data_IF_073126697708
#
_entry.id   IF_073126697708
#
_cell.length_a   1.000
_cell.length_b   1.000
_cell.length_c   1.000
_cell.angle_alpha   90.00
_cell.angle_beta   90.00
_cell.angle_gamma   90.00
#
_symmetry.space_group_name_H-M   'P 1'
#
loop_
_entity.id
_entity.type
_entity.pdbx_description
1 polymer ?
#
# COMPACT_ATOMS: atom_id res chain seq x y z
N UNK A 1 62.28 -1.82 -23.11
CA UNK A 1 61.77 -0.45 -23.28
C UNK A 1 59.80 -0.91 -23.61
N UNK A 2 59.21 -0.38 -22.42
CA UNK A 2 58.93 1.03 -22.26
C UNK A 2 57.26 1.10 -23.41
N UNK A 3 56.19 1.43 -23.04
CA UNK A 3 55.52 1.06 -21.80
C UNK A 3 53.69 1.29 -21.37
N UNK A 4 53.13 1.61 -20.70
CA UNK A 4 51.92 1.56 -20.09
C UNK A 4 50.70 2.70 -20.99
N UNK A 5 50.00 2.33 -21.33
CA UNK A 5 48.91 2.96 -20.82
C UNK A 5 47.23 2.29 -21.38
N UNK A 6 46.16 2.36 -20.19
CA UNK A 6 45.04 1.92 -20.07
C UNK A 6 44.43 2.71 -19.98
N UNK A 7 42.61 3.11 -20.70
CA UNK A 7 41.72 3.66 -20.50
C UNK A 7 40.51 3.11 -20.84
N UNK A 8 39.86 2.69 -19.54
CA UNK A 8 38.91 2.28 -19.25
C UNK A 8 37.91 3.40 -19.03
N UNK A 9 36.67 3.21 -20.14
CA UNK A 9 35.61 4.19 -20.37
C UNK A 9 34.52 3.52 -19.15
N UNK A 10 33.80 4.25 -18.21
CA UNK A 10 32.78 3.80 -17.54
C UNK A 10 31.65 3.75 -18.40
N UNK A 11 30.89 2.47 -18.17
CA UNK A 11 29.41 3.10 -19.28
C UNK A 11 28.29 3.94 -17.76
N UNK A 12 27.61 5.00 -17.98
CA UNK A 12 27.34 5.17 -16.89
C UNK A 12 25.85 4.35 -17.01
N UNK A 13 25.22 3.77 -16.09
CA UNK A 13 23.94 3.43 -15.89
C UNK A 13 23.14 4.31 -15.17
N UNK A 14 22.48 5.33 -16.36
CA UNK A 14 21.27 6.26 -15.68
C UNK A 14 19.88 6.46 -16.33
N UNK A 15 20.29 5.67 -17.58
CA UNK A 15 19.36 5.75 -19.06
C UNK A 15 18.04 5.13 -19.19
N UNK A 16 17.46 4.45 -17.98
CA UNK A 16 16.05 3.05 -17.78
C UNK A 16 15.52 3.82 -16.55
N UNK A 17 15.65 4.05 -15.79
CA UNK A 17 14.27 5.19 -14.84
C UNK A 17 13.44 5.74 -14.69
N UNK A 18 13.24 6.13 -16.18
CA UNK A 18 12.35 7.33 -16.01
C UNK A 18 10.92 6.92 -16.85
N UNK A 19 10.86 6.22 -17.64
CA UNK A 19 9.87 5.96 -18.04
C UNK A 19 8.14 5.56 -18.27
N UNK A 20 8.33 5.13 -16.66
CA UNK A 20 7.65 4.18 -16.10
C UNK A 20 6.76 5.09 -15.05
N UNK A 21 7.72 5.55 -13.89
CA UNK A 21 6.70 6.53 -13.26
C UNK A 21 5.75 7.40 -14.28
N UNK A 22 6.33 7.55 -15.55
CA UNK A 22 5.22 7.58 -16.71
C UNK A 22 4.26 7.03 -16.74
N UNK A 23 3.92 6.15 -16.69
CA UNK A 23 3.08 5.18 -17.34
C UNK A 23 1.65 5.36 -15.76
N UNK A 24 1.96 5.43 -14.47
CA UNK A 24 1.38 5.26 -13.13
C UNK A 24 0.54 6.57 -12.67
N UNK A 25 1.74 7.86 -13.71
CA UNK A 25 1.25 9.12 -13.55
C UNK A 25 0.76 9.82 -14.53
N UNK A 26 0.79 9.24 -16.06
CA UNK A 26 0.19 9.68 -16.61
C UNK A 26 -1.39 9.14 -16.75
N UNK A 27 -1.99 8.68 -15.74
CA UNK A 27 -3.32 8.14 -15.49
C UNK A 27 -3.99 9.20 -14.83
N UNK A 28 -3.77 9.62 -14.24
CA UNK A 28 -3.89 10.81 -13.12
C UNK A 28 -4.52 11.99 -13.84
N UNK A 29 -4.56 12.20 -15.47
CA UNK A 29 -5.08 13.36 -15.59
C UNK A 29 -6.73 13.43 -16.84
N UNK A 30 -7.61 12.72 -16.18
CA UNK A 30 -8.95 12.73 -16.77
C UNK A 30 -10.30 12.99 -15.35
N UNK A 31 -10.19 14.44 -15.05
CA UNK A 31 -11.67 14.33 -14.52
C UNK A 31 -12.72 15.28 -15.42
N UNK A 32 -13.90 14.91 -14.98
CA UNK A 32 -15.05 15.63 -15.28
C UNK A 32 -15.64 16.55 -15.08
N UNK A 33 -15.76 18.01 -16.07
CA UNK A 33 -16.38 18.98 -16.43
C UNK A 33 -17.48 19.43 -15.02
N UNK A 34 -17.27 20.14 -14.16
CA UNK A 34 -17.92 20.89 -13.06
C UNK A 34 -19.37 21.69 -13.46
N UNK A 35 -20.73 21.63 -12.98
CA UNK A 35 -21.54 22.39 -13.42
C UNK A 35 -22.50 23.22 -12.12
N UNK A 36 -22.15 24.40 -12.06
CA UNK A 36 -22.55 25.22 -11.43
C UNK A 36 -23.62 25.18 -10.22
N UNK A 37 -23.84 25.64 -9.02
CA UNK A 37 -24.17 25.89 -8.06
C UNK A 37 -24.39 27.20 -6.96
N UNK A 38 -24.92 28.28 -7.32
CA UNK A 38 -24.67 29.99 -6.25
C UNK A 38 -25.75 30.01 -5.88
N UNK A 39 -25.57 31.30 -4.56
CA UNK A 39 -26.25 31.34 -3.52
C UNK A 39 -27.43 30.83 -3.04
N UNK A 40 -27.59 30.93 -1.93
CA UNK A 40 -28.15 32.30 -1.11
C UNK A 40 -27.28 32.78 0.32
N UNK A 41 -27.02 34.16 0.60
CA UNK A 41 -27.04 34.57 1.75
C UNK A 41 -28.32 34.79 2.84
N UNK A 42 -28.07 34.78 4.04
CA UNK A 42 -28.82 36.34 4.86
C UNK A 42 -29.63 35.71 5.81
N UNK A 43 -29.38 35.40 7.86
CA UNK A 43 -29.88 36.83 8.25
C UNK A 43 -29.22 36.29 9.63
N UNK A 44 -29.22 37.53 10.27
CA UNK A 44 -28.91 37.67 11.77
C UNK A 44 -29.89 37.63 12.56
N UNK A 45 -29.88 37.34 13.91
CA UNK A 45 -30.68 37.57 14.61
C UNK A 45 -29.89 37.44 16.29
N UNK A 46 -29.98 38.38 17.03
CA UNK A 46 -29.55 38.88 18.59
C UNK A 46 -30.78 37.80 19.16
N UNK A 47 -30.39 37.13 20.51
CA UNK A 47 -30.79 37.30 21.96
C UNK A 47 -30.28 36.56 22.88
N UNK A 48 -29.44 37.35 23.45
CA UNK A 48 -29.32 36.63 25.20
C UNK A 48 -29.64 35.50 25.92
N UNK A 49 -28.26 35.19 26.58
CA UNK A 49 -27.84 34.21 27.19
C UNK A 49 -28.36 34.58 28.68
N UNK A 50 -28.69 33.01 29.67
CA UNK A 50 -29.06 32.73 30.66
C UNK A 50 -27.60 32.32 30.86
N UNK A 51 -26.97 33.10 32.20
CA UNK A 51 -26.16 32.70 33.49
C UNK A 51 -26.21 31.32 34.27
N UNK A 52 -25.51 30.41 33.95
CA UNK A 52 -25.55 29.27 34.38
C UNK A 52 -24.31 28.88 35.65
N UNK A 53 -24.60 28.90 36.97
CA UNK A 53 -23.77 28.91 37.88
C UNK A 53 -22.37 28.23 38.34
N UNK A 54 -21.42 28.32 38.00
CA UNK A 54 -20.34 27.44 38.29
C UNK A 54 -20.54 26.65 39.88
N UNK A 55 -21.03 25.36 39.83
CA UNK A 55 -20.55 24.52 40.88
C UNK A 55 -19.24 24.13 41.18
N UNK A 56 -18.45 24.23 42.26
CA UNK A 56 -17.12 23.95 42.42
C UNK A 56 -17.27 22.95 43.08
N UNK A 57 -17.10 21.28 42.66
CA UNK A 57 -16.90 20.45 43.23
C UNK A 57 -15.63 19.86 42.60
N UNK A 58 -14.24 19.46 43.28
CA UNK A 58 -13.31 19.06 42.42
C UNK A 58 -13.54 17.83 42.30
N UNK A 59 -12.34 17.14 40.76
CA UNK A 59 -12.77 16.32 40.40
C UNK A 59 -12.41 14.90 41.30
N UNK A 60 -13.31 13.69 41.38
CA UNK A 60 -12.61 12.62 42.20
C UNK A 60 -11.56 12.48 42.06
N UNK A 61 -10.54 11.90 42.58
CA UNK A 61 -9.33 11.22 42.50
C UNK A 61 -9.27 9.69 42.34
N UNK A 62 -8.75 9.31 41.09
CA UNK A 62 -9.15 8.17 40.45
C UNK A 62 -8.48 7.05 41.42
N UNK A 63 -9.02 6.07 41.57
CA UNK A 63 -9.09 4.66 42.37
C UNK A 63 -7.70 3.83 41.79
N UNK A 64 -7.23 3.01 42.40
CA UNK A 64 -6.16 2.74 42.22
C UNK A 64 -6.36 1.89 40.72
N UNK A 65 -7.12 1.12 40.90
CA UNK A 65 -7.52 0.33 40.09
C UNK A 65 -7.88 0.83 38.66
N UNK A 66 -8.79 2.01 39.03
CA UNK A 66 -8.61 2.79 37.52
C UNK A 66 -7.53 3.49 36.79
N UNK A 67 -6.70 3.62 37.75
CA UNK A 67 -5.38 4.24 37.30
C UNK A 67 -4.41 2.96 37.06
N UNK A 68 -4.55 1.89 37.51
CA UNK A 68 -3.71 0.39 36.47
C UNK A 68 -4.68 0.27 35.32
N UNK A 69 -6.06 0.77 34.97
CA UNK A 69 -6.80 0.37 33.88
C UNK A 69 -5.90 1.38 32.42
N UNK A 70 -6.36 2.78 33.67
CA UNK A 70 -5.31 3.41 32.92
C UNK A 70 -4.12 3.50 32.05
N UNK A 71 -2.94 2.91 33.03
CA UNK A 71 -1.58 2.26 32.97
C UNK A 71 -2.18 1.21 31.33
N UNK A 72 -3.22 0.42 31.59
CA UNK A 72 -2.55 -0.70 30.74
C UNK A 72 -3.90 -0.16 29.22
N UNK A 73 -4.30 1.25 29.45
CA UNK A 73 -5.18 1.54 27.91
C UNK A 73 -4.11 2.56 27.52
N UNK A 74 -3.19 3.09 28.60
CA UNK A 74 -2.04 4.18 28.28
C UNK A 74 -0.41 3.88 28.66
N UNK A 75 -0.49 2.42 27.96
CA UNK A 75 1.07 2.47 27.79
C UNK A 75 1.08 3.32 26.74
N UNK A 76 1.61 4.62 27.01
CA UNK A 76 1.85 5.45 25.99
C UNK A 76 3.18 4.94 25.22
N UNK A 77 3.09 4.15 23.89
CA UNK A 77 4.64 4.00 23.16
C UNK A 77 5.13 5.54 22.84
N UNK A 78 6.45 5.66 23.62
CA UNK A 78 6.85 6.86 23.29
C UNK A 78 7.19 7.57 22.07
N UNK A 79 7.04 6.74 21.09
CA UNK A 79 7.22 6.79 19.74
C UNK A 79 5.90 7.50 18.90
N UNK A 80 4.62 7.69 19.32
CA UNK A 80 3.68 7.97 19.16
C UNK A 80 2.56 9.06 19.58
N UNK A 81 2.65 10.03 18.60
CA UNK A 81 1.45 11.05 19.33
C UNK A 81 0.11 10.65 19.69
N UNK A 82 -0.58 11.47 20.69
CA UNK A 82 -1.40 11.27 21.09
C UNK A 82 -2.70 10.99 19.92
N UNK A 83 -2.80 12.11 18.79
CA UNK A 83 -3.67 10.99 17.64
C UNK A 83 -3.49 9.81 17.38
N UNK A 84 -1.94 9.55 17.05
CA UNK A 84 -1.45 7.82 16.27
C UNK A 84 -1.84 7.05 17.43
N UNK A 85 -1.63 7.18 19.39
CA UNK A 85 -2.16 6.60 20.23
C UNK A 85 -4.06 5.96 20.18
N UNK A 86 -4.52 7.42 20.25
CA UNK A 86 -6.02 7.27 19.86
C UNK A 86 -6.46 6.09 19.08
N UNK A 87 -5.93 6.53 17.58
CA UNK A 87 -6.50 5.87 16.11
C UNK A 87 -5.89 4.14 16.41
N UNK A 88 -5.17 3.30 17.12
CA UNK A 88 -4.39 2.71 16.92
C UNK A 88 -5.63 2.08 18.47
N UNK A 89 -5.94 2.70 19.78
CA UNK A 89 -6.56 2.07 20.81
C UNK A 89 -8.21 2.04 20.17
N UNK A 90 -9.11 2.90 18.87
CA UNK A 90 -9.75 2.81 18.44
C UNK A 90 -10.05 1.37 17.40
N UNK A 91 -8.70 1.32 16.52
CA UNK A 91 -8.69 -0.28 16.26
C UNK A 91 -8.71 -1.04 16.60
N UNK A 92 -8.27 -1.56 18.41
CA UNK A 92 -8.44 -2.39 19.31
C UNK A 92 -9.83 -2.93 19.85
N UNK A 93 -10.58 -1.98 19.89
CA UNK A 93 -11.99 -2.02 19.84
C UNK A 93 -12.92 -2.60 18.87
N UNK A 94 -12.18 -3.12 18.16
CA UNK A 94 -12.59 -4.28 16.81
C UNK A 94 -11.74 -4.92 16.41
N UNK A 95 -10.79 -5.80 17.69
CA UNK A 95 -10.20 -7.18 17.32
C UNK A 95 -10.78 -8.34 17.25
N UNK A 96 -10.97 -8.78 16.65
CA UNK A 96 -11.72 -10.49 15.92
C UNK A 96 -11.14 -11.59 17.14
N UNK A 97 -11.97 -12.54 17.10
CA UNK A 97 -11.58 -13.25 18.80
C UNK A 97 -9.96 -14.05 18.40
N UNK A 98 -10.25 -14.77 16.83
CA UNK A 98 -9.10 -15.09 16.58
C UNK A 98 -8.40 -14.65 14.90
N UNK A 99 -7.05 -13.88 14.96
CA UNK A 99 -6.38 -13.29 14.34
C UNK A 99 -6.63 -14.92 12.98
N UNK A 100 -7.23 -13.79 11.40
CA UNK A 100 -7.04 -14.30 10.10
C UNK A 100 -5.76 -14.39 9.79
N UNK A 101 -5.87 -16.16 9.70
CA UNK A 101 -4.33 -16.39 8.15
C UNK A 101 -4.83 -16.15 6.92
N UNK A 102 -3.36 -15.21 6.88
CA UNK A 102 -3.58 -14.16 5.85
C UNK A 102 -2.25 -14.58 4.50
N UNK A 103 -2.42 -14.58 3.72
CA UNK A 103 -1.54 -14.52 2.37
C UNK A 103 -1.30 -13.05 1.57
N UNK A 104 -0.21 -13.13 1.11
CA UNK A 104 0.28 -12.05 0.19
C UNK A 104 0.59 -12.59 -0.64
N UNK A 105 0.26 -11.54 -1.91
CA UNK A 105 0.63 -11.95 -3.48
C UNK A 105 1.36 -9.90 -3.82
N UNK A 106 2.42 -10.18 -3.68
CA UNK A 106 3.42 -9.14 -3.73
C UNK A 106 4.69 -9.03 -4.68
N UNK A 107 5.07 -7.85 -4.77
CA UNK A 107 6.05 -7.82 -5.83
C UNK A 107 7.15 -6.42 -5.39
N UNK A 108 7.64 -6.90 -4.22
CA UNK A 108 8.57 -5.98 -3.48
C UNK A 108 9.67 -5.27 -4.11
N UNK A 109 10.31 -3.94 -3.58
CA UNK A 109 11.46 -3.65 -3.88
C UNK A 109 11.29 -3.30 -5.27
N UNK A 110 10.44 -2.86 -6.08
CA UNK A 110 9.94 -1.50 -7.42
C UNK A 110 9.83 -0.23 -6.57
N UNK A 111 9.12 -0.21 -5.75
CA UNK A 111 8.92 1.33 -4.61
C UNK A 111 8.70 0.71 -3.21
N UNK A 112 8.03 1.63 -2.27
CA UNK A 112 7.91 0.99 -1.18
C UNK A 112 7.05 0.60 -0.49
N UNK A 113 5.95 0.66 -1.35
CA UNK A 113 4.38 0.28 -0.90
C UNK A 113 4.10 -1.70 -0.03
N UNK A 114 4.70 -2.49 -0.93
CA UNK A 114 4.84 -3.89 -0.06
C UNK A 114 5.64 -3.59 0.93
N UNK A 115 6.73 -3.27 1.18
CA UNK A 115 6.89 -2.96 2.70
C UNK A 115 6.87 -2.39 3.38
N UNK A 116 6.40 -1.39 3.43
CA UNK A 116 5.15 -0.52 4.02
C UNK A 116 3.75 -1.48 4.73
N UNK A 117 3.38 -2.76 3.65
CA UNK A 117 2.08 -3.28 4.13
C UNK A 117 2.87 -3.94 4.81
N UNK A 118 3.97 -4.85 4.39
CA UNK A 118 4.78 -5.75 5.76
C UNK A 118 4.67 -5.03 6.88
N UNK A 119 5.09 -4.06 6.91
CA UNK A 119 5.48 -3.28 8.31
C UNK A 119 3.92 -3.14 9.17
N UNK A 120 3.25 -2.77 8.34
CA UNK A 120 1.64 -2.44 9.17
C UNK A 120 1.43 -4.19 9.62
N UNK A 121 1.59 -4.89 8.68
CA UNK A 121 0.91 -6.32 8.53
C UNK A 121 1.49 -7.22 10.15
N UNK A 122 2.81 -6.80 10.08
CA UNK A 122 3.70 -7.20 11.84
C UNK A 122 2.87 -6.65 12.80
N UNK A 123 2.90 -4.93 13.11
CA UNK A 123 1.95 -4.39 14.10
C UNK A 123 0.55 -4.96 14.20
N UNK A 124 -0.81 -5.52 12.83
CA UNK A 124 -1.82 -5.63 12.99
C UNK A 124 -1.62 -7.37 13.10
N UNK A 125 -0.80 -8.27 13.28
CA UNK A 125 -0.47 -9.19 14.20
C UNK A 125 0.39 -9.75 15.54
N UNK A 126 0.72 -8.82 15.93
CA UNK A 126 1.07 -8.22 17.17
C UNK A 126 -0.15 -7.89 18.06
N UNK A 127 -1.42 -7.40 17.57
CA UNK A 127 -2.46 -6.59 18.29
C UNK A 127 -3.14 -7.60 17.78
N UNK A 128 -3.24 -9.13 17.05
CA UNK A 128 -3.73 -9.94 16.64
C UNK A 128 -4.74 -9.96 15.39
N UNK A 129 -4.99 -8.97 14.67
CA UNK A 129 -6.30 -9.14 13.87
C UNK A 129 -5.60 -10.29 12.72
N UNK A 130 -4.11 -10.06 12.19
CA UNK A 130 -3.63 -11.08 11.32
C UNK A 130 -2.93 -12.06 11.78
N UNK A 131 -2.80 -13.16 10.68
CA UNK A 131 -1.52 -13.72 10.78
C UNK A 131 -0.74 -14.52 9.07
N UNK A 132 0.04 -13.61 8.84
CA UNK A 132 1.00 -13.81 8.27
C UNK A 132 1.39 -15.18 8.27
N UNK A 133 0.43 -15.88 7.61
CA UNK A 133 1.74 -17.04 7.30
C UNK A 133 2.20 -17.58 6.36
N UNK A 134 2.13 -17.00 4.53
CA UNK A 134 2.44 -17.26 3.34
C UNK A 134 2.41 -15.66 2.33
N UNK A 135 3.73 -15.95 2.05
CA UNK A 135 3.89 -14.53 0.67
C UNK A 135 4.06 -15.33 -0.83
N UNK A 136 3.87 -14.81 -1.30
CA UNK A 136 4.10 -15.11 -2.85
C UNK A 136 4.98 -14.31 -3.64
N UNK A 137 5.97 -14.01 -4.13
CA UNK A 137 6.74 -12.82 -4.35
C UNK A 137 6.67 -13.01 -5.99
N UNK A 138 6.11 -11.91 -7.03
CA UNK A 138 5.78 -12.04 -8.69
C UNK A 138 6.80 -10.89 -9.31
N UNK A 139 6.25 -10.65 -10.25
CA UNK A 139 6.92 -9.53 -11.26
C UNK A 139 8.73 -10.15 -11.42
N UNK A 140 8.56 -9.50 -12.66
CA UNK A 140 10.17 -9.77 -13.36
C UNK A 140 10.12 -11.57 -13.99
N UNK A 141 11.69 -11.89 -14.36
CA UNK A 141 11.77 -13.50 -14.69
C UNK A 141 12.20 -13.70 -13.27
N UNK A 142 12.71 -15.34 -13.69
CA UNK A 142 12.73 -16.05 -12.74
C UNK A 142 14.06 -15.60 -11.53
N UNK A 143 14.89 -15.21 -12.14
CA UNK A 143 15.74 -14.35 -11.11
C UNK A 143 15.47 -13.61 -10.47
N UNK A 144 14.59 -12.02 -11.19
CA UNK A 144 14.05 -11.05 -10.38
C UNK A 144 13.12 -11.69 -9.15
N UNK A 145 12.43 -12.52 -9.34
CA UNK A 145 11.24 -12.56 -8.82
C UNK A 145 11.78 -13.58 -7.32
N UNK A 146 13.34 -14.56 -7.61
CA UNK A 146 13.70 -14.81 -6.85
C UNK A 146 14.66 -13.48 -5.56
N UNK A 147 14.98 -12.36 -6.47
CA UNK A 147 15.58 -11.35 -5.43
C UNK A 147 14.57 -10.55 -4.34
N UNK A 148 13.41 -10.41 -4.99
CA UNK A 148 11.97 -9.61 -4.65
C UNK A 148 11.81 -11.07 -3.30
N UNK A 149 11.50 -12.36 -3.70
CA UNK A 149 11.24 -13.16 -2.87
C UNK A 149 12.10 -13.24 -1.28
N UNK A 150 13.68 -13.51 -1.67
CA UNK A 150 14.48 -13.08 -1.07
C UNK A 150 14.85 -11.82 0.28
N UNK A 151 14.55 -10.75 -0.70
CA UNK A 151 14.18 -9.76 -0.03
C UNK A 151 13.03 -9.44 0.70
N UNK A 152 11.66 -9.62 0.54
CA UNK A 152 10.12 -10.21 1.30
C UNK A 152 10.75 -11.17 2.96
N UNK A 153 11.65 -12.01 2.01
CA UNK A 153 11.75 -12.71 3.78
C UNK A 153 13.24 -12.33 4.41
N UNK A 154 14.07 -11.78 3.96
CA UNK A 154 14.96 -10.74 4.76
C UNK A 154 14.29 -9.56 5.35
N UNK A 155 13.32 -9.03 4.79
CA UNK A 155 12.30 -8.02 5.67
C UNK A 155 11.36 -8.27 6.85
N UNK A 156 10.90 -9.81 6.11
CA UNK A 156 10.16 -10.27 7.54
C UNK A 156 10.78 -10.42 8.46
N UNK A 157 12.33 -11.34 8.70
CA UNK A 157 12.72 -11.42 9.49
C UNK A 157 13.67 -10.30 10.25
N UNK A 158 14.04 -8.98 9.32
CA UNK A 158 13.99 -7.88 10.35
C UNK A 158 12.90 -7.18 11.12
N UNK A 159 11.52 -7.78 10.60
CA UNK A 159 10.63 -7.63 11.35
C UNK A 159 9.99 -8.94 12.47
N UNK A 160 11.32 -9.70 12.71
CA UNK A 160 10.86 -10.79 13.92
C UNK A 160 9.26 -11.53 13.08
N UNK A 161 9.60 -11.29 12.38
CA UNK A 161 8.82 -12.43 11.68
C UNK A 161 9.11 -13.94 10.89
N UNK A 162 10.15 -14.64 11.31
CA UNK A 162 10.56 -15.34 11.06
C UNK A 162 9.76 -17.06 10.43
N UNK A 163 9.08 -16.87 10.71
CA UNK A 163 7.89 -18.07 10.42
C UNK A 163 7.22 -17.89 9.14
N UNK A 164 7.08 -16.58 8.79
CA UNK A 164 6.62 -16.45 7.24
C UNK A 164 7.18 -17.20 6.31
N UNK A 165 6.43 -18.13 5.71
CA UNK A 165 6.59 -18.59 4.52
C UNK A 165 6.52 -18.21 3.19
N UNK A 166 7.71 -17.47 2.60
CA UNK A 166 8.26 -16.92 1.20
C UNK A 166 8.28 -17.69 -0.21
N UNK A 167 7.75 -17.85 -0.92
CA UNK A 167 7.72 -18.68 -2.33
C UNK A 167 7.76 -17.61 -3.60
N UNK A 168 9.11 -17.94 -4.08
CA UNK A 168 9.21 -17.44 -6.00
C UNK A 168 8.06 -17.76 -6.23
N UNK A 169 6.92 -16.59 -6.79
CA UNK A 169 5.91 -17.08 -8.10
C UNK A 169 6.67 -17.78 -9.42
N UNK A 170 5.49 -18.13 -10.43
CA UNK A 170 5.70 -18.54 -11.45
C UNK A 170 6.22 -18.01 -12.25
N UNK A 171 6.27 -18.38 -13.41
CA UNK A 171 6.56 -17.62 -14.87
C UNK A 171 5.20 -16.96 -15.49
N UNK A 172 5.01 -15.92 -15.58
CA UNK A 172 4.21 -15.60 -16.88
C UNK A 172 4.84 -15.08 -18.38
N UNK A 173 3.73 -14.71 -18.90
CA UNK A 173 3.67 -14.14 -20.28
C UNK A 173 4.23 -12.84 -20.13
N UNK A 174 5.45 -12.47 -20.60
CA UNK A 174 6.08 -10.81 -20.72
C UNK A 174 6.17 -10.34 -22.05
N UNK A 175 5.99 -9.55 -22.88
CA UNK A 175 6.53 -8.67 -23.56
C UNK A 175 7.84 -7.76 -23.63
N UNK A 176 8.34 -7.72 -24.17
CA UNK A 176 10.08 -6.81 -24.47
C UNK A 176 10.02 -5.62 -23.58
N UNK A 177 9.09 -4.89 -23.65
CA UNK A 177 8.62 -3.53 -23.03
C UNK A 177 8.39 -4.43 -21.32
N UNK A 178 7.23 -5.14 -21.21
CA UNK A 178 6.94 -5.81 -20.05
C UNK A 178 8.98 -6.42 -19.16
N UNK A 179 9.15 -7.22 -19.65
CA UNK A 179 10.41 -7.56 -19.49
C UNK A 179 11.48 -6.54 -19.10
N UNK A 180 11.45 -5.53 -19.59
CA UNK A 180 12.37 -4.15 -19.06
C UNK A 180 11.40 -3.52 -17.87
N UNK A 181 10.64 -3.49 -17.96
CA UNK A 181 10.24 -2.70 -16.54
C UNK A 181 9.97 -3.51 -15.43
N UNK A 182 9.54 -4.80 -15.22
CA UNK A 182 9.11 -5.98 -14.49
C UNK A 182 10.44 -5.89 -13.78
N UNK A 183 12.09 -6.33 -14.84
CA UNK A 183 13.17 -6.53 -13.97
C UNK A 183 13.66 -4.97 -13.38
N UNK A 184 12.91 -4.20 -12.95
CA UNK A 184 13.36 -3.10 -11.91
C UNK A 184 13.17 -3.91 -10.43
N UNK A 185 14.66 -3.72 -10.29
CA UNK A 185 14.98 -3.84 -8.51
C UNK A 185 16.00 -2.44 -8.12
N UNK A 186 15.17 -1.95 -7.13
CA UNK A 186 15.87 -0.92 -6.40
C UNK A 186 17.29 -1.32 -5.46
N UNK A 187 18.26 -0.66 -5.66
CA UNK A 187 19.62 -1.26 -5.11
C UNK A 187 19.71 -0.92 -3.53
N UNK A 188 18.87 -0.36 -2.68
CA UNK A 188 18.88 -0.36 -1.82
C UNK A 188 18.16 -1.29 -0.95
N UNK A 189 17.06 -1.78 -1.46
CA UNK A 189 16.75 -3.44 -1.05
C UNK A 189 18.02 -4.78 -1.17
N UNK A 190 18.77 -4.67 -2.16
CA UNK A 190 20.21 -5.96 -1.90
C UNK A 190 20.61 -6.07 -0.72
N UNK A 191 20.48 -5.16 0.15
CA UNK A 191 21.35 -5.23 1.33
C UNK A 191 20.16 -6.02 2.42
N UNK A 192 19.28 -6.26 2.38
CA UNK A 192 17.75 -6.62 2.71
C UNK A 192 17.45 -8.20 2.48
N UNK A 193 18.04 -8.45 1.35
CA UNK A 193 18.02 -10.09 1.15
C UNK A 193 18.17 -10.79 2.02
N UNK A 194 17.70 -11.64 2.34
CA UNK A 194 17.67 -13.27 3.20
C UNK A 194 18.72 -14.35 2.72
N UNK A 195 19.30 -15.07 3.41
CA UNK A 195 20.23 -15.60 2.88
C UNK A 195 20.27 -16.90 1.79
N UNK A 196 21.05 -17.63 1.10
CA UNK A 196 20.54 -18.57 0.25
C UNK A 196 19.60 -19.80 1.04
N UNK A 197 18.98 -20.15 0.10
CA UNK A 197 17.52 -21.28 0.73
C UNK A 197 16.47 -20.85 1.36
N UNK A 198 16.59 -19.79 2.00
CA UNK A 198 15.27 -18.90 3.03
C UNK A 198 14.21 -19.11 2.48
N UNK A 199 13.89 -19.24 1.16
CA UNK A 199 12.90 -19.01 0.07
C UNK A 199 12.72 -20.36 -0.56
N UNK A 200 11.80 -20.36 -1.10
CA UNK A 200 10.93 -21.90 -1.68
C UNK A 200 10.86 -21.29 -3.12
N UNK A 201 10.59 -22.46 -4.01
CA UNK A 201 10.62 -22.08 -5.42
C UNK A 201 9.88 -22.36 -6.60
N UNK A 202 8.63 -23.09 -5.83
CA UNK A 202 7.49 -23.87 -6.29
C UNK A 202 6.53 -23.47 -5.44
N UNK A 203 5.60 -22.02 -5.86
CA UNK A 203 4.25 -21.45 -4.84
C UNK A 203 3.31 -22.09 -5.24
N UNK A 204 3.10 -22.58 -6.55
CA UNK A 204 1.83 -23.51 -6.97
C UNK A 204 2.01 -24.54 -5.98
N UNK A 205 2.54 -25.51 -5.84
CA UNK A 205 3.08 -26.75 -4.98
C UNK A 205 2.89 -26.47 -3.24
N UNK A 206 3.20 -25.51 -3.31
CA UNK A 206 3.74 -25.35 -1.64
C UNK A 206 2.23 -24.32 -0.82
N UNK A 207 1.28 -23.62 -1.73
CA UNK A 207 0.25 -22.83 -1.62
C UNK A 207 -0.95 -23.80 -1.34
N UNK A 208 -0.83 -25.28 -2.55
CA UNK A 208 -2.24 -26.30 -2.61
C UNK A 208 -1.76 -26.83 -1.88
N UNK A 209 -0.32 -27.26 -0.70
CA UNK A 209 -0.35 -28.16 0.40
C UNK A 209 -0.16 -27.33 1.47
N UNK A 210 0.01 -25.88 1.78
CA UNK A 210 -0.20 -25.40 3.01
C UNK A 210 -1.70 -24.62 2.91
N UNK A 211 -2.98 -24.38 1.86
CA UNK A 211 -4.00 -24.29 1.74
C UNK A 211 -5.02 -25.59 2.54
N UNK A 212 -4.30 -26.92 1.74
CA UNK A 212 -4.92 -28.36 2.36
C UNK A 212 -4.71 -28.12 3.98
N UNK A 213 -3.89 -27.74 4.57
CA UNK A 213 -3.91 -27.88 5.75
C UNK A 213 -4.15 -26.81 6.92
N UNK A 214 -4.40 -25.96 6.40
CA UNK A 214 -5.02 -24.67 6.95
C UNK A 214 -6.49 -24.81 8.13
N UNK A 215 -6.16 -24.69 9.33
CA UNK A 215 -6.84 -24.97 10.21
C UNK A 215 -8.15 -24.22 10.40
N UNK A 216 -8.32 -23.02 9.70
CA UNK A 216 -9.45 -22.30 9.35
C UNK A 216 -9.63 -21.51 7.65
N UNK A 217 -10.10 -20.93 7.63
CA UNK A 217 -10.58 -20.06 6.37
C UNK A 217 -9.42 -19.06 6.15
N UNK A 218 -8.34 -18.66 5.12
CA UNK A 218 -7.39 -17.86 5.12
C UNK A 218 -7.98 -16.60 3.95
N UNK A 219 -7.42 -15.51 4.45
CA UNK A 219 -7.54 -13.99 3.98
C UNK A 219 -6.33 -13.87 2.47
N UNK A 220 -6.89 -13.95 1.55
CA UNK A 220 -6.31 -13.29 0.65
C UNK A 220 -5.84 -11.89 -0.03
N UNK A 221 -4.28 -11.09 0.11
CA UNK A 221 -4.54 -9.81 -0.12
C UNK A 221 -3.36 -10.00 -1.52
N UNK A 222 -3.56 -9.25 -2.83
CA UNK A 222 -3.17 -9.18 -3.63
C UNK A 222 -2.79 -7.77 -3.87
N UNK A 223 -1.75 -7.44 -3.63
CA UNK A 223 -0.94 -6.34 -3.92
C UNK A 223 -0.05 -6.10 -5.13
N UNK A 224 0.15 -7.33 -5.92
CA UNK A 224 0.86 -7.43 -7.10
C UNK A 224 -0.14 -8.06 -8.44
N UNK A 225 0.93 -8.55 -9.38
CA UNK A 225 0.33 -9.31 -10.64
C UNK A 225 -0.56 -10.80 -10.09
N UNK A 226 -1.42 -11.30 -10.83
CA UNK A 226 -2.38 -12.27 -10.07
C UNK A 226 -1.78 -13.53 -10.76
N UNK A 227 -0.68 -14.11 -11.64
CA UNK A 227 -0.56 -15.27 -12.13
C UNK A 227 -0.48 -16.02 -11.26
N UNK A 228 0.11 -16.26 -9.88
CA UNK A 228 -0.17 -17.38 -9.10
C UNK A 228 -1.37 -17.86 -8.02
N UNK A 229 -1.92 -16.68 -7.52
CA UNK A 229 -3.21 -16.84 -7.14
C UNK A 229 -4.24 -17.26 -8.42
N UNK A 230 -4.08 -17.03 -9.52
CA UNK A 230 -4.94 -17.17 -10.55
C UNK A 230 -4.55 -18.90 -10.80
N UNK A 231 -3.17 -19.50 -10.98
CA UNK A 231 -2.62 -20.62 -10.39
C UNK A 231 -3.55 -21.57 -9.80
N UNK A 232 -3.71 -20.82 -8.61
CA UNK A 232 -3.93 -21.59 -7.05
C UNK A 232 -5.73 -21.61 -7.71
N UNK A 233 -6.12 -20.75 -7.99
CA UNK A 233 -7.84 -21.20 -7.83
C UNK A 233 -8.30 -21.99 -9.39
N UNK A 234 -7.67 -21.66 -10.36
CA UNK A 234 -7.58 -22.97 -11.65
C UNK A 234 -7.37 -24.13 -11.18
N UNK A 235 -6.48 -24.34 -10.48
CA UNK A 235 -5.80 -25.73 -10.25
C UNK A 235 -6.58 -26.46 -9.41
N UNK A 236 -6.84 -25.59 -8.58
CA UNK A 236 -7.28 -26.19 -7.28
C UNK A 236 -8.96 -25.29 -6.70
N UNK A 237 -10.00 -25.58 -7.76
CA UNK A 237 -11.20 -24.72 -7.00
C UNK A 237 -11.83 -25.36 -6.06
N UNK A 238 -12.03 -26.11 -6.05
CA UNK A 238 -12.91 -26.60 -4.92
C UNK A 238 -12.19 -26.59 -3.49
N UNK A 239 -11.08 -26.34 -3.40
CA UNK A 239 -9.95 -26.02 -2.10
C UNK A 239 -10.39 -24.85 -2.00
N UNK A 240 -10.04 -24.15 -3.36
CA UNK A 240 -10.03 -22.61 -2.93
C UNK A 240 -11.59 -22.15 -2.28
N UNK A 241 -12.89 -22.90 -2.97
CA UNK A 241 -14.04 -22.88 -2.51
C UNK A 241 -14.43 -23.23 -1.16
N UNK A 242 -13.41 -23.68 -0.71
CA UNK A 242 -13.51 -24.16 0.41
C UNK A 242 -12.94 -23.45 1.99
N UNK A 243 -11.51 -22.98 1.74
CA UNK A 243 -10.40 -22.65 2.01
C UNK A 243 -10.25 -21.37 2.20
N UNK A 244 -10.94 -20.56 1.24
CA UNK A 244 -10.66 -19.28 0.70
C UNK A 244 -11.56 -18.19 1.20
N UNK A 245 -11.76 -17.09 2.34
CA UNK A 245 -12.92 -16.90 3.03
C UNK A 245 -12.88 -15.43 1.97
N UNK A 246 -12.00 -14.80 1.59
CA UNK A 246 -12.10 -13.66 0.50
C UNK A 246 -10.59 -13.44 0.15
N UNK A 247 -10.78 -12.50 -1.06
CA UNK A 247 -10.16 -11.88 -1.48
C UNK A 247 -9.80 -10.60 -1.92
N UNK A 248 -8.94 -9.79 -1.57
CA UNK A 248 -9.19 -8.43 -1.36
C UNK A 248 -7.93 -7.83 -2.32
N UNK A 249 -8.12 -7.01 -3.46
CA UNK A 249 -6.95 -6.87 -4.54
C UNK A 249 -6.69 -5.20 -4.89
N UNK A 250 -5.36 -4.78 -4.38
CA UNK A 250 -5.28 -3.41 -5.32
C UNK A 250 -5.15 -3.64 -6.83
N UNK A 251 -6.25 -3.24 -7.38
CA UNK A 251 -6.39 -3.17 -8.75
C UNK A 251 -7.15 -2.14 -9.21
N UNK A 252 -7.91 -2.23 -10.37
CA UNK A 252 -8.92 -1.50 -10.63
C UNK A 252 -10.12 -2.44 -11.68
N UNK A 253 -11.34 -1.50 -11.74
CA UNK A 253 -12.55 -2.18 -12.04
C UNK A 253 -12.99 -1.81 -13.79
N UNK A 254 -13.13 -2.34 -14.73
CA UNK A 254 -13.44 -1.89 -15.72
C UNK A 254 -15.38 -1.08 -15.42
N UNK A 255 -15.81 -0.05 -16.35
CA UNK A 255 -17.25 0.51 -15.75
C UNK A 255 -18.07 -0.40 -16.40
N UNK A 256 -17.36 -1.08 -17.52
CA UNK A 256 -18.89 -2.38 -18.12
C UNK A 256 -18.46 -3.54 -17.62
N UNK A 257 -19.37 -4.51 -17.29
CA UNK A 257 -19.20 -5.69 -16.39
C UNK A 257 -19.21 -6.91 -18.03
N UNK A 258 -18.93 -8.14 -17.95
CA UNK A 258 -18.77 -9.01 -19.22
C UNK A 258 -19.87 -9.29 -19.63
N UNK A 259 -20.07 -10.34 -20.53
CA UNK A 259 -21.15 -10.64 -21.51
C UNK A 259 -21.97 -11.26 -20.69
N UNK A 260 -20.93 -12.00 -19.56
CA UNK A 260 -21.83 -13.16 -18.74
C UNK A 260 -22.54 -12.15 -17.30
N UNK A 261 -22.21 -10.58 -17.10
CA UNK A 261 -22.42 -9.97 -16.46
C UNK A 261 -21.79 -9.77 -14.76
N UNK A 262 -20.42 -10.27 -15.19
CA UNK A 262 -19.16 -10.87 -14.54
C UNK A 262 -18.59 -9.36 -14.17
N UNK A 263 -18.01 -9.51 -13.02
CA UNK A 263 -17.29 -7.59 -13.05
C UNK A 263 -15.98 -8.38 -13.01
N UNK A 264 -15.16 -6.93 -14.07
CA UNK A 264 -13.57 -7.31 -14.63
C UNK A 264 -12.50 -6.50 -14.54
N UNK A 265 -11.07 -6.91 -14.41
CA UNK A 265 -9.89 -5.85 -13.90
C UNK A 265 -10.29 -5.26 -15.07
N UNK A 266 -9.90 -3.64 -14.74
CA UNK A 266 -9.53 -2.95 -15.57
C UNK A 266 -8.13 -2.94 -16.35
N UNK A 267 -7.68 -2.71 -17.56
CA UNK A 267 -6.73 -2.80 -18.28
C UNK A 267 -5.61 -2.28 -18.05
N UNK A 268 -6.26 -0.35 -17.31
CA UNK A 268 -5.16 0.76 -17.08
C UNK A 268 -4.44 0.44 -15.72
N UNK A 269 -5.38 -0.58 -14.59
CA UNK A 269 -4.65 -0.94 -13.11
C UNK A 269 -3.16 -1.32 -13.14
N UNK A 270 -2.22 -0.98 -12.67
CA UNK A 270 -1.17 -1.81 -13.08
C UNK A 270 -1.07 -3.13 -12.33
N UNK A 271 -1.69 -3.72 -11.80
CA UNK A 271 -1.40 -5.03 -10.96
C UNK A 271 -2.23 -5.48 -11.68
N UNK A 272 -3.58 -4.89 -12.47
CA UNK A 272 -4.31 -5.82 -13.51
C UNK A 272 -3.40 -6.31 -14.85
N UNK A 273 -2.45 -5.48 -15.24
CA UNK A 273 -1.89 -5.18 -16.32
C UNK A 273 -0.95 -5.73 -15.74
N UNK A 274 0.05 -6.18 -15.29
CA UNK A 274 1.09 -7.48 -14.61
C UNK A 274 0.83 -8.20 -15.64
N UNK A 275 -0.34 -8.93 -15.95
CA UNK A 275 -0.99 -10.25 -16.24
C UNK A 275 -2.43 -10.24 -16.45
N UNK A 276 -2.76 -9.81 -17.29
CA UNK A 276 -4.04 -9.49 -17.47
C UNK A 276 -4.91 -10.79 -17.88
N UNK A 277 -4.53 -11.65 -18.46
CA UNK A 277 -5.24 -12.86 -18.60
C UNK A 277 -5.11 -13.35 -17.17
N UNK A 278 -4.30 -13.15 -16.62
CA UNK A 278 -4.67 -13.91 -14.99
C UNK A 278 -5.59 -13.38 -14.27
N UNK A 279 -5.30 -11.72 -14.62
CA UNK A 279 -6.31 -10.86 -14.19
C UNK A 279 -7.88 -11.02 -13.73
N UNK A 280 -8.05 -11.31 -15.47
CA UNK A 280 -9.54 -11.41 -15.93
C UNK A 280 -10.12 -13.02 -15.72
N UNK A 281 -9.53 -14.32 -15.88
CA UNK A 281 -9.23 -15.32 -15.31
C UNK A 281 -9.77 -15.11 -13.50
N UNK A 282 -8.60 -14.79 -12.51
CA UNK A 282 -9.17 -14.64 -11.33
C UNK A 282 -10.28 -13.99 -10.82
N UNK A 283 -11.08 -12.79 -11.20
CA UNK A 283 -12.12 -11.92 -11.18
C UNK A 283 -13.09 -12.80 -11.30
N UNK A 284 -12.97 -13.68 -12.86
CA UNK A 284 -14.27 -14.23 -12.75
C UNK A 284 -14.18 -15.64 -11.94
N UNK A 285 -12.92 -16.33 -11.79
CA UNK A 285 -13.36 -17.89 -10.96
C UNK A 285 -13.67 -17.03 -9.73
N UNK A 286 -13.04 -16.70 -9.00
CA UNK A 286 -13.78 -16.32 -7.48
C UNK A 286 -15.21 -15.68 -7.60
N UNK A 287 -15.71 -14.82 -8.44
CA UNK A 287 -17.60 -14.52 -8.67
C UNK A 287 -18.22 -15.79 -9.26
N UNK A 288 -17.34 -16.69 -9.67
CA UNK A 288 -18.01 -18.09 -10.28
C UNK A 288 -18.31 -19.19 -9.04
N UNK A 289 -16.91 -18.97 -8.17
CA UNK A 289 -17.14 -20.03 -7.12
C UNK A 289 -17.26 -18.73 -5.76
N UNK A 290 -18.10 -18.27 -6.02
CA UNK A 290 -18.69 -17.54 -4.86
C UNK A 290 -17.99 -17.03 -3.51
N UNK A 291 -16.61 -16.73 -3.95
CA UNK A 291 -15.14 -15.92 -3.00
C UNK A 291 -15.86 -14.69 -3.13
N UNK A 292 -16.04 -13.60 -2.05
CA UNK A 292 -16.29 -12.62 -1.82
C UNK A 292 -14.40 -12.40 -2.13
N UNK A 293 -15.04 -11.03 -2.98
CA UNK A 293 -14.29 -9.80 -3.89
C UNK A 293 -14.15 -8.52 -3.33
N UNK A 294 -12.90 -7.99 -2.86
CA UNK A 294 -13.01 -6.70 -2.31
C UNK A 294 -12.00 -5.77 -3.39
N UNK A 295 -12.06 -5.13 -4.21
CA UNK A 295 -11.46 -4.15 -4.97
C UNK A 295 -10.82 -2.84 -4.69
N UNK A 296 -9.47 -2.14 -3.98
CA UNK A 296 -9.27 -1.45 -3.69
C UNK A 296 -8.97 -0.48 -4.90
N UNK A 297 -8.91 0.73 -5.57
CA UNK A 297 -8.66 1.15 -6.43
C UNK A 297 -7.31 2.40 -6.38
N UNK A 298 -6.54 2.54 -6.91
CA UNK A 298 -6.12 3.69 -6.40
C UNK A 298 -6.01 4.83 -5.80
N UNK A 299 -7.76 5.56 -6.73
CA UNK A 299 -8.14 6.73 -6.01
C UNK A 299 -8.56 7.04 -4.51
N UNK A 300 -8.45 5.52 -4.06
CA UNK A 300 -8.86 5.37 -2.58
C UNK A 300 -7.86 6.33 -1.78
N UNK A 301 -6.36 5.80 -2.27
CA UNK A 301 -4.96 6.17 -2.02
C UNK A 301 -4.85 7.55 -1.77
N UNK A 302 -5.26 8.40 -3.02
CA UNK A 302 -4.99 9.79 -3.51
C UNK A 302 -5.64 10.78 -1.60
N UNK A 303 -6.39 9.95 -1.43
CA UNK A 303 -7.88 10.88 0.31
C UNK A 303 -6.90 10.55 0.88
N UNK A 304 -5.72 9.58 0.67
CA UNK A 304 -5.08 9.16 2.53
C UNK A 304 -3.76 8.95 2.21
N UNK A 305 -3.13 9.97 1.27
CA UNK A 305 -1.59 10.45 1.28
C UNK A 305 -1.17 10.97 2.74
N UNK A 306 0.37 10.31 2.30
CA UNK A 306 1.05 10.83 3.61
C UNK A 306 2.18 11.42 3.15
N UNK A 307 2.60 12.07 3.95
CA UNK A 307 3.53 13.18 3.98
C UNK A 307 4.90 12.76 4.19
N UNK A 308 6.49 13.22 3.90
CA UNK A 308 7.51 12.94 3.97
C UNK A 308 7.83 12.42 5.46
N UNK A 309 7.51 13.18 6.56
CA UNK A 309 7.19 12.97 7.96
C UNK A 309 7.11 11.42 8.43
N UNK A 310 5.83 10.50 7.77
CA UNK A 310 5.57 9.10 7.54
C UNK A 310 6.83 8.47 7.91
N UNK A 311 7.30 8.64 6.60
CA UNK A 311 8.92 8.10 6.44
C UNK A 311 10.45 8.35 7.18
N UNK A 312 10.24 9.71 7.35
CA UNK A 312 11.00 10.11 8.56
C UNK A 312 11.02 9.24 10.00
N UNK A 313 9.48 9.31 10.52
CA UNK A 313 9.15 8.94 11.39
C UNK A 313 9.29 7.92 11.35
N UNK A 314 8.97 6.53 10.73
CA UNK A 314 9.92 5.39 10.97
C UNK A 314 11.06 5.08 11.10
N UNK A 315 11.43 6.07 10.87
CA UNK A 315 13.54 5.94 9.95
C UNK A 315 13.94 6.30 11.51
N UNK A 316 13.36 7.14 12.08
CA UNK A 316 13.45 7.87 13.43
C UNK A 316 14.16 6.43 14.85
N UNK A 317 13.44 5.42 14.29
CA UNK A 317 13.43 4.63 15.62
C UNK A 317 14.90 3.83 15.22
N UNK A 318 15.90 4.64 13.99
CA UNK A 318 17.06 3.33 13.83
C UNK A 318 17.03 2.18 13.23
N UNK A 319 15.35 1.82 12.67
CA UNK A 319 15.42 0.75 12.17
C UNK A 319 15.53 0.30 11.05
N UNK A 320 16.64 -0.93 10.58
CA UNK A 320 17.32 -0.81 9.30
C UNK A 320 15.50 -0.87 7.81
N UNK A 321 14.63 -2.06 8.38
CA UNK A 321 13.58 -1.82 7.51
C UNK A 321 12.91 -0.05 7.23
N UNK A 322 13.17 0.64 8.12
CA UNK A 322 13.07 2.23 8.34
C UNK A 322 13.31 2.99 7.58
N UNK A 323 14.90 2.61 7.46
CA UNK A 323 15.58 3.63 6.81
C UNK A 323 15.37 3.18 5.40
N UNK A 324 15.31 1.73 5.14
CA UNK A 324 14.91 1.66 3.64
C UNK A 324 14.19 2.20 3.27
N UNK A 325 12.91 2.36 3.90
CA UNK A 325 11.81 2.98 3.84
C UNK A 325 12.09 4.20 2.67
N UNK A 326 12.34 4.72 3.97
CA UNK A 326 12.58 6.18 3.62
C UNK A 326 13.81 6.51 2.83
N UNK A 327 14.73 5.78 2.36
CA UNK A 327 15.78 5.84 1.48
C UNK A 327 15.26 5.95 0.07
N UNK A 328 14.40 4.81 -0.01
CA UNK A 328 14.03 4.59 -1.30
C UNK A 328 12.55 5.16 -1.51
N UNK A 329 11.90 6.17 -0.77
CA UNK A 329 10.58 6.83 -0.80
C UNK A 329 11.61 7.81 -1.49
N UNK A 330 12.39 8.26 -0.61
CA UNK A 330 12.91 9.89 -1.00
C UNK A 330 14.04 10.09 -2.54
N UNK A 331 14.83 8.75 -2.27
CA UNK A 331 15.47 8.21 -3.82
C UNK A 331 14.51 8.45 -5.29
N UNK A 332 13.45 7.59 -5.04
CA UNK A 332 12.46 7.72 -6.22
C UNK A 332 12.03 9.41 -6.29
N UNK A 333 11.86 9.98 -5.28
CA UNK A 333 10.92 11.13 -6.05
C UNK A 333 12.23 12.28 -6.09
N UNK A 334 13.20 11.74 -5.75
CA UNK A 334 14.72 12.87 -6.28
C UNK A 334 15.05 12.57 -7.56
N UNK A 335 15.33 11.07 -8.11
CA UNK A 335 15.23 10.96 -9.56
C UNK A 335 14.13 10.88 -10.27
N UNK A 336 12.98 11.31 -9.57
CA UNK A 336 11.56 11.92 -10.38
C UNK A 336 11.97 13.56 -10.88
N UNK A 337 12.14 14.17 -9.79
CA UNK A 337 12.48 15.53 -9.76
C UNK A 337 13.50 15.85 -10.73
N UNK A 338 14.60 15.22 -10.70
CA UNK A 338 15.98 15.33 -11.47
C UNK A 338 15.80 14.81 -12.97
N UNK A 339 14.66 13.82 -13.13
CA UNK A 339 14.51 13.33 -14.42
C UNK A 339 13.63 14.67 -15.29
N UNK A 340 12.80 15.18 -14.52
CA UNK A 340 11.62 16.12 -14.96
C UNK A 340 12.38 17.33 -15.23
N UNK A 341 13.37 18.08 -14.32
CA UNK A 341 14.39 19.45 -14.68
C UNK A 341 15.15 18.63 -16.04
N UNK A 342 15.63 17.68 -15.97
CA UNK A 342 16.78 17.30 -17.60
C UNK A 342 15.87 17.10 -18.52
N UNK A 343 14.50 16.94 -18.40
CA UNK A 343 13.11 16.94 -19.61
C UNK A 343 13.73 15.39 -20.34
N UNK A 344 13.71 14.41 -19.34
CA UNK A 344 14.42 12.98 -19.55
C UNK A 344 13.17 12.27 -19.14
N UNK A 345 11.86 13.12 -19.28
CA UNK A 345 10.57 12.51 -18.92
C UNK A 345 9.26 12.79 -19.92
N UNK A 346 9.32 12.31 -21.13
CA UNK A 346 7.90 12.78 -21.96
C UNK A 346 7.00 12.98 -21.50
N UNK A 347 5.94 14.14 -21.20
CA UNK A 347 4.81 14.48 -20.70
C UNK A 347 4.56 14.61 -19.13
N UNK A 348 6.04 14.97 -18.48
CA UNK A 348 5.58 15.00 -17.19
C UNK A 348 6.52 16.24 -16.84
N UNK A 349 6.08 17.62 -16.10
CA UNK A 349 6.71 18.97 -15.82
C UNK A 349 6.46 19.36 -14.69
N UNK A 350 7.06 20.48 -14.04
CA UNK A 350 6.86 21.11 -12.59
C UNK A 350 6.02 21.13 -12.49
N UNK A 351 4.53 21.46 -13.11
CA UNK A 351 3.40 21.85 -13.09
C UNK A 351 2.74 20.66 -12.75
N UNK A 352 2.68 19.38 -13.34
CA UNK A 352 2.67 18.09 -12.99
C UNK A 352 2.84 17.43 -11.91
N UNK A 353 4.71 18.12 -11.80
CA UNK A 353 5.05 17.50 -10.06
C UNK A 353 4.94 17.82 -8.98
N UNK A 354 4.52 19.43 -9.23
CA UNK A 354 3.78 20.38 -7.82
C UNK A 354 2.16 19.99 -7.80
N UNK A 355 1.86 19.72 -8.85
CA UNK A 355 0.12 19.28 -8.82
C UNK A 355 0.37 18.07 -8.12
N UNK A 356 0.73 17.53 -8.13
CA UNK A 356 0.50 15.91 -7.61
C UNK A 356 0.99 15.55 -5.83
N UNK A 357 2.23 15.98 -5.88
CA UNK A 357 3.48 15.87 -4.86
C UNK A 357 3.12 17.13 -3.34
N UNK A 358 2.55 18.20 -4.39
CA UNK A 358 2.34 19.88 -3.39
C UNK A 358 1.37 20.67 -3.78
N UNK A 359 -0.13 20.15 -3.54
CA UNK A 359 -1.15 20.59 -4.39
C UNK A 359 -1.47 21.81 -3.53
N UNK A 360 -0.78 22.24 -2.37
CA UNK A 360 -1.02 23.47 -1.58
C UNK A 360 -0.03 24.70 -1.62
N UNK A 361 0.96 23.97 -2.53
CA UNK A 361 2.11 25.05 -2.86
C UNK A 361 1.70 25.68 -4.19
N UNK A 362 0.72 25.54 -4.63
CA UNK A 362 0.90 25.72 -6.26
C UNK A 362 0.35 27.61 -6.14
N UNK A 363 0.22 28.44 -5.06
CA UNK A 363 0.50 29.69 -4.83
C UNK A 363 2.08 29.83 -4.70
N UNK A 364 2.89 28.92 -4.65
CA UNK A 364 3.91 29.58 -4.55
C UNK A 364 4.99 29.07 -5.92
N UNK A 365 4.25 28.50 -6.08
CA UNK A 365 5.16 27.44 -7.57
C UNK A 365 5.14 29.00 -8.60
N UNK A 366 4.57 29.84 -8.83
CA UNK A 366 4.27 30.85 -9.20
C UNK A 366 5.07 32.22 -9.36
N UNK A 367 5.65 32.00 -7.99
CA UNK A 367 6.57 33.02 -7.52
C UNK A 367 8.05 32.26 -7.31
N UNK A 368 8.13 30.98 -7.54
CA UNK A 368 9.49 30.22 -8.03
C UNK A 368 10.10 30.99 -8.73
N UNK A 369 11.30 31.82 -8.84
CA UNK A 369 12.12 32.61 -9.39
C UNK A 369 12.56 31.32 -10.53
N UNK A 370 12.57 31.17 -11.36
CA UNK A 370 13.15 30.23 -12.31
C UNK A 370 14.27 30.27 -12.63
N UNK A 371 15.21 31.09 -12.35
CA UNK A 371 16.79 31.50 -12.76
C UNK A 371 17.18 30.88 -11.25
N UNK A 372 16.35 30.20 -10.39
CA UNK A 372 17.02 29.01 -8.84
C UNK A 372 16.76 27.64 -9.44
N UNK A 373 17.77 26.90 -9.48
CA UNK A 373 17.40 25.31 -9.81
C UNK A 373 17.35 25.07 -8.24
N UNK A 374 16.42 24.44 -8.06
CA UNK A 374 16.27 24.41 -6.94
C UNK A 374 16.28 22.82 -6.59
N UNK A 375 17.35 22.53 -5.64
CA UNK A 375 17.90 21.61 -5.28
C UNK A 375 17.13 20.12 -5.05
N UNK A 376 17.16 19.51 -4.83
CA UNK A 376 16.10 18.46 -4.56
C UNK A 376 15.61 18.27 -2.79
N UNK A 377 17.05 18.69 -2.20
CA UNK A 377 16.77 18.82 -0.99
C UNK A 377 16.01 20.28 -0.24
N UNK A 378 15.92 21.33 -1.39
CA UNK A 378 14.69 21.98 -1.09
C UNK A 378 13.29 21.98 -1.31
N UNK A 379 13.33 20.96 -2.05
CA UNK A 379 11.88 20.44 -2.39
C UNK A 379 11.82 19.37 -1.45
N UNK A 380 11.77 18.17 -1.35
CA UNK A 380 11.28 16.87 -0.44
C UNK A 380 10.67 17.72 1.19
N UNK A 381 11.10 19.03 2.17
CA UNK A 381 10.46 19.18 3.03
C UNK A 381 8.55 19.88 2.52
N UNK A 382 9.18 20.34 1.48
CA UNK A 382 7.63 21.03 0.73
C UNK A 382 6.43 19.49 0.44
N UNK A 383 6.82 18.75 0.56
CA UNK A 383 5.90 17.53 -0.40
C UNK A 383 4.74 16.92 0.60
N UNK A 384 3.85 16.86 0.42
CA UNK A 384 2.88 16.73 1.50
C UNK A 384 1.96 15.70 1.01
N UNK A 385 2.09 14.81 -0.02
CA UNK A 385 1.36 13.94 -0.63
C UNK A 385 2.51 12.73 -1.78
N UNK A 386 2.09 11.27 -0.44
CA UNK A 386 3.18 10.43 -0.96
C UNK A 386 1.18 9.35 -0.57
N UNK A 387 1.28 8.69 -1.78
CA UNK A 387 0.38 7.61 -1.62
C UNK A 387 1.00 6.20 -1.43
N UNK A 388 0.23 6.03 -0.58
CA UNK A 388 0.02 4.24 -0.08
C UNK A 388 -0.94 3.67 -0.51
N UNK A 389 -0.78 2.63 -1.49
CA UNK A 389 -2.04 2.02 -2.31
C UNK A 389 -1.60 0.45 -1.68
N UNK A 390 -0.96 -0.21 -1.22
CA UNK A 390 -0.87 -1.46 -0.32
C UNK A 390 -1.01 -1.54 0.89
N UNK A 391 -0.70 -0.88 1.22
CA UNK A 391 -1.18 -0.52 2.87
C UNK A 391 -2.74 -0.36 3.02
N UNK A 392 -3.48 0.70 2.17
CA UNK A 392 -4.44 0.77 2.59
C UNK A 392 -5.29 -0.63 1.76
N UNK A 393 -4.95 -1.42 1.32
CA UNK A 393 -5.44 -2.83 0.61
C UNK A 393 -5.46 -3.44 1.73
N UNK A 394 -4.46 -3.78 2.48
CA UNK A 394 -3.82 -4.18 3.82
C UNK A 394 -5.32 -4.04 4.51
N UNK A 395 -5.41 -2.85 5.22
CA UNK A 395 -6.52 -2.38 5.93
C UNK A 395 -8.07 -2.71 5.55
N UNK A 396 -7.55 -2.61 4.22
CA UNK A 396 -9.39 -2.74 4.11
C UNK A 396 -9.82 -4.21 3.38
N UNK A 397 -8.28 -5.52 3.95
CA UNK A 397 -9.14 -6.62 3.79
C UNK A 397 -9.28 -6.97 5.30
N UNK A 398 -8.73 -6.15 6.58
CA UNK A 398 -9.18 -6.56 7.84
C UNK A 398 -9.78 -6.03 8.38
N UNK A 399 -11.21 -7.02 8.48
CA UNK A 399 -12.74 -6.83 9.06
C UNK A 399 -12.36 -5.40 9.99
N UNK A 400 -12.21 -5.82 10.98
CA UNK A 400 -12.31 -4.48 12.07
C UNK A 400 -11.24 -2.99 11.30
N UNK A 401 -10.30 -3.10 10.90
CA UNK A 401 -10.22 -1.70 10.11
C UNK A 401 -10.62 -1.07 9.27
N UNK A 402 -11.37 -2.51 7.98
CA UNK A 402 -12.33 -2.02 7.36
C UNK A 402 -14.01 -1.24 8.12
N UNK A 403 -14.13 -1.59 9.12
CA UNK A 403 -15.40 -1.09 9.29
C UNK A 403 -14.69 0.65 9.66
N UNK A 404 -13.71 0.26 10.40
CA UNK A 404 -13.29 1.94 10.94
C UNK A 404 -13.19 2.94 10.10
N UNK A 405 -12.62 2.45 8.65
CA UNK A 405 -11.96 3.48 7.65
C UNK A 405 -13.01 3.76 6.25
N UNK A 406 -13.27 2.30 5.83
CA UNK A 406 -14.09 2.14 4.51
C UNK A 406 -15.91 1.93 5.00
N UNK A 407 -16.64 2.44 3.68
CA UNK A 407 -17.70 2.17 3.25
C UNK A 407 -17.89 1.20 1.46
N UNK A 408 -17.56 0.43 1.58
CA UNK A 408 -17.30 -0.21 0.37
C UNK A 408 -18.45 -0.72 -0.32
N UNK A 409 -18.79 -0.31 -2.08
CA UNK A 409 -19.62 -0.12 -2.60
C UNK A 409 -20.08 -1.52 -3.14
N UNK A 410 -20.93 -2.56 -3.25
CA UNK A 410 -21.25 -3.71 -3.86
C UNK A 410 -21.44 -3.20 -5.66
N UNK A 411 -20.88 -3.72 -5.92
CA UNK A 411 -20.93 -3.82 -7.77
C UNK A 411 -21.49 -5.02 -8.53
N UNK A 412 -21.61 -6.17 -7.61
CA UNK A 412 -21.73 -7.31 -8.62
C UNK A 412 -23.22 -7.34 -8.89
N UNK A 413 -23.64 -8.35 -9.77
CA UNK A 413 -24.91 -8.40 -10.27
C UNK A 413 -25.91 -9.13 -9.20
N UNK A 414 -27.10 -8.84 -9.31
CA UNK A 414 -27.90 -9.83 -8.12
C UNK A 414 -27.75 -11.56 -8.48
N UNK A 415 -27.83 -12.35 -7.57
CA UNK A 415 -27.66 -13.47 -7.39
C UNK A 415 -26.11 -13.90 -8.10
N UNK A 416 -25.10 -13.17 -8.29
CA UNK A 416 -23.64 -13.62 -8.19
C UNK A 416 -23.13 -13.52 -6.79
N UNK A 417 -21.61 -13.97 -6.76
CA UNK A 417 -20.83 -13.61 -5.96
C UNK A 417 -20.58 -12.15 -5.81
N UNK A 418 -20.13 -12.12 -4.21
CA UNK A 418 -19.81 -10.76 -3.74
C UNK A 418 -18.85 -10.00 -4.11
N UNK A 419 -19.03 -8.90 -4.78
CA UNK A 419 -17.93 -8.37 -5.25
C UNK A 419 -18.62 -6.63 -4.80
N UNK A 420 -17.30 -6.45 -4.03
CA UNK A 420 -17.05 -4.99 -3.54
C UNK A 420 -15.98 -4.21 -3.74
N UNK A 421 -16.13 -2.55 -3.96
CA UNK A 421 -15.29 -1.54 -4.57
C UNK A 421 -14.81 -1.06 -3.30
N UNK A 422 -13.54 -0.64 -3.40
CA UNK A 422 -13.18 1.00 -2.34
C UNK A 422 -12.43 1.91 -3.91
N UNK A 423 -14.03 3.01 -3.47
CA UNK A 423 -12.84 4.00 -4.72
C UNK A 423 -12.81 5.19 -3.60
N UNK A 424 -12.85 6.60 -4.23
CA UNK A 424 -12.01 7.57 -3.43
C UNK A 424 -13.25 7.79 -2.55
N UNK A 425 -14.63 7.77 -2.93
CA UNK A 425 -15.50 8.02 -2.19
C UNK A 425 -16.08 7.37 -0.78
N UNK A 426 -15.41 5.82 -1.06
CA UNK A 426 -15.52 4.93 -0.32
C UNK A 426 -14.63 4.79 1.36
N UNK A 427 -13.79 5.80 0.86
CA UNK A 427 -12.92 6.17 2.63
C UNK A 427 -13.27 7.10 3.43
N UNK A 428 -14.43 6.86 4.48
CA UNK A 428 -15.12 7.74 5.22
C UNK A 428 -14.52 8.56 6.11
N UNK A 429 -13.17 8.06 6.48
CA UNK A 429 -12.10 8.34 7.68
C UNK A 429 -10.55 9.04 7.20
N UNK A 430 -10.43 9.78 6.18
CA UNK A 430 -8.92 9.51 5.69
C UNK A 430 -7.91 10.17 6.38
N UNK A 431 -8.26 10.87 7.19
CA UNK A 431 -7.21 11.44 8.09
C UNK A 431 -6.76 9.95 9.35
N UNK A 432 -7.86 9.58 9.93
CA UNK A 432 -7.76 8.58 10.86
C UNK A 432 -7.11 7.23 9.77
N UNK A 433 -7.31 7.06 8.58
CA UNK A 433 -6.14 6.25 7.96
C UNK A 433 -5.03 6.70 7.73
N UNK A 434 -4.21 7.42 7.99
CA UNK A 434 -3.41 8.11 8.42
C UNK A 434 -2.81 8.24 9.35
N UNK A 435 -3.27 8.47 10.38
CA UNK A 435 -2.77 8.12 11.62
C UNK A 435 -3.03 6.76 12.10
N UNK A 436 -3.41 6.15 11.58
CA UNK A 436 -3.49 4.60 11.73
C UNK A 436 -2.43 3.71 11.07
N UNK A 437 -1.58 4.80 10.16
CA UNK A 437 -1.49 3.30 8.86
C UNK A 437 0.74 4.06 9.77
N UNK A 438 0.28 5.54 10.00
CA UNK A 438 1.65 6.10 10.74
C UNK A 438 1.91 4.91 12.33
N UNK A 439 1.22 5.02 12.78
CA UNK A 439 1.27 4.00 14.21
C UNK A 439 1.11 3.17 14.12
N UNK A 440 0.51 2.31 13.10
CA UNK A 440 0.73 0.90 13.18
C UNK A 440 2.65 0.43 12.07
N UNK A 441 2.49 1.43 11.65
CA UNK A 441 4.03 1.37 10.87
C UNK A 441 5.46 1.88 12.03
N UNK A 442 4.55 2.59 12.89
CA UNK A 442 5.45 3.15 13.86
C UNK A 442 5.78 2.73 15.39
N UNK A 443 5.04 1.56 15.13
CA UNK A 443 4.82 0.47 16.26
C UNK A 443 5.78 -0.32 16.01
N UNK A 444 5.54 -1.02 14.73
CA UNK A 444 6.35 -2.08 14.04
C UNK A 444 7.63 -1.86 14.14
N UNK A 445 8.03 -1.15 14.02
CA UNK A 445 9.60 -0.50 14.34
C UNK A 445 10.01 0.14 15.31
N UNK A 446 9.08 0.05 16.68
CA UNK A 446 10.02 0.77 17.72
C UNK A 446 10.79 0.18 18.52
#
# INVERSE_FOLDING_TARGET
>A
MQEVDSMHRPITAGHTTSRLILDQLKQISRTPSESSAQSALSQQASMSSPVLERSKSAPALLTAAQRTMLAQVGACNSHLTSDENMAINELRLHKPRLPKDTWFFTDPNKDPDDVVTYTLGKQLQAEGFVHITDVVATLGDAEVRSQRAEMAKGVFNKLELHDVHVSRGRDYAMNLLQSKEHAKFLLEGHALRAGPGEIHRDSLQDMSRRLARAPHGVGIVVIAGMSDINALITTCPDMVRERVDDITIMGGVEPLKDADGFVQPDARAYNNATDMDAARSLYRKAQELGIPLRIVTKEAAYKTAVSPSFYEGIAGSGHPVGHYLRDVQKSALKGLWEGIQAGLLPGLDDSWFFRTFMPNAQIEAAQLDKNKESSFEDIWPKVTKLNLYDPLTLLASVPGAAKLLFKPKAIHTEGFGVVEQVGPDDVTHPEKAKLLMSALAKSALA
#
